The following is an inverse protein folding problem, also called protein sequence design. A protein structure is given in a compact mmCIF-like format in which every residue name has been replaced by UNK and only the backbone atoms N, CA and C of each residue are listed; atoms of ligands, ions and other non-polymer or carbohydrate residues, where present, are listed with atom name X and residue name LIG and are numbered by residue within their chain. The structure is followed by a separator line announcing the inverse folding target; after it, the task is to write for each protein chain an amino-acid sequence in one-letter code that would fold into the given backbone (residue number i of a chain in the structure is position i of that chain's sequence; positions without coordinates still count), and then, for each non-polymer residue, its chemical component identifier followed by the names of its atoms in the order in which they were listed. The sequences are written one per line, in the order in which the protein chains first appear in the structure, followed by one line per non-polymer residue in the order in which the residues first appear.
data_IF_830377679905
#
_entry.id   IF_830377679905
#
_cell.length_a   1.000
_cell.length_b   1.000
_cell.length_c   1.000
_cell.angle_alpha   90.00
_cell.angle_beta   90.00
_cell.angle_gamma   90.00
#
_symmetry.space_group_name_H-M   'P 1'
#
loop_
_entity.id
_entity.type
_entity.pdbx_description
1 polymer ?
#
# COMPACT_ATOMS: atom_id res chain seq x y z
N UNK A 1 6.16 13.72 11.19
CA UNK A 1 6.03 13.25 12.46
C UNK A 1 5.43 13.96 13.08
N UNK A 2 4.62 12.72 14.21
CA UNK A 2 3.41 12.69 14.61
C UNK A 2 3.57 12.43 15.95
N UNK A 3 4.19 12.76 17.39
CA UNK A 3 3.84 12.13 18.40
C UNK A 3 2.54 11.33 18.88
N UNK A 4 1.95 9.91 19.00
CA UNK A 4 1.09 10.14 19.70
C UNK A 4 0.83 9.07 20.46
N UNK A 5 0.12 9.20 21.91
CA UNK A 5 -0.24 8.64 22.99
C UNK A 5 -0.39 6.92 22.47
N UNK A 6 -0.61 5.67 23.22
CA UNK A 6 -0.91 4.86 23.08
C UNK A 6 -2.55 4.52 23.00
N UNK A 7 -2.63 3.73 22.31
CA UNK A 7 -4.33 3.69 21.45
C UNK A 7 -5.21 5.10 20.80
N UNK A 8 -3.80 6.15 20.71
CA UNK A 8 -4.76 7.28 20.05
C UNK A 8 -4.35 6.60 18.18
N UNK A 9 -5.42 7.14 17.67
CA UNK A 9 -4.77 6.92 16.04
C UNK A 9 -4.12 8.15 15.24
N UNK A 10 -3.45 7.66 14.72
CA UNK A 10 -2.53 8.94 13.59
C UNK A 10 -3.50 9.30 12.76
N UNK A 11 -4.40 8.79 12.03
CA UNK A 11 -5.37 9.68 10.94
C UNK A 11 -6.76 9.53 11.37
N UNK A 12 -7.80 9.68 11.19
CA UNK A 12 -9.27 9.71 10.69
C UNK A 12 -9.44 8.46 9.07
N UNK A 13 -8.79 7.59 9.56
CA UNK A 13 -8.75 6.32 8.46
C UNK A 13 -10.60 6.03 8.09
N UNK A 14 -11.26 5.59 7.08
CA UNK A 14 -12.47 5.16 6.75
C UNK A 14 -12.14 3.57 7.25
N UNK A 15 -13.02 3.40 7.52
CA UNK A 15 -13.66 1.70 7.22
C UNK A 15 -14.25 1.24 6.38
N UNK A 16 -14.97 2.31 5.50
CA UNK A 16 -15.61 1.87 4.09
C UNK A 16 -14.55 1.19 3.50
N UNK A 17 -15.06 -0.66 3.48
CA UNK A 17 -14.16 -1.56 2.46
C UNK A 17 -12.98 -1.97 3.14
N UNK A 18 -12.89 -1.50 4.49
CA UNK A 18 -12.12 -2.73 5.37
C UNK A 18 -12.74 -3.43 6.34
N UNK A 19 -12.13 -4.10 6.88
CA UNK A 19 -12.82 -5.42 8.04
C UNK A 19 -11.18 -5.01 9.47
N UNK A 20 -11.84 -4.33 10.78
CA UNK A 20 -10.60 -4.31 11.56
C UNK A 20 -9.93 -5.26 11.64
N UNK A 21 -8.78 -5.84 11.58
CA UNK A 21 -8.19 -6.93 12.62
C UNK A 21 -7.19 -5.84 14.09
N UNK A 22 -6.62 -6.68 14.61
CA UNK A 22 -6.22 -6.45 15.97
C UNK A 22 -5.36 -7.74 16.07
N UNK A 23 -3.55 -7.27 16.25
CA UNK A 23 -3.38 -7.98 15.87
C UNK A 23 -1.44 -8.05 17.55
N UNK A 24 -1.71 -9.02 18.01
CA UNK A 24 -0.44 -9.21 18.80
C UNK A 24 0.93 -9.47 18.44
N UNK A 25 1.88 -8.25 18.18
CA UNK A 25 2.93 -8.90 17.86
C UNK A 25 4.43 -8.54 18.97
N UNK A 26 4.91 -9.73 19.09
CA UNK A 26 6.10 -9.93 19.86
C UNK A 26 7.30 -10.05 18.70
N UNK A 27 8.73 -9.33 19.16
CA UNK A 27 9.60 -9.28 18.35
C UNK A 27 10.70 -10.05 19.44
N UNK A 28 11.47 -10.67 18.36
CA UNK A 28 12.62 -11.83 18.86
C UNK A 28 13.67 -10.89 18.98
N UNK A 29 13.82 -9.57 17.69
CA UNK A 29 14.75 -9.33 17.76
C UNK A 29 14.28 -7.51 17.17
N UNK A 30 14.87 -6.36 18.33
CA UNK A 30 14.41 -5.42 18.64
C UNK A 30 14.46 -4.55 17.53
N UNK A 31 13.29 -3.82 17.10
CA UNK A 31 13.24 -3.33 16.02
C UNK A 31 12.83 -1.65 16.50
N UNK A 32 13.03 -0.29 16.30
CA UNK A 32 12.34 0.51 15.88
C UNK A 32 11.24 1.11 15.42
N UNK A 33 10.58 0.15 14.47
CA UNK A 33 9.43 -0.04 13.94
C UNK A 33 7.95 -0.67 14.44
N UNK A 34 6.76 -0.40 14.01
CA UNK A 34 5.83 -1.06 14.25
C UNK A 34 5.76 -1.51 12.98
N UNK A 35 5.37 -3.31 12.94
CA UNK A 35 4.93 -4.56 11.95
C UNK A 35 3.34 -4.32 12.45
N UNK A 36 2.56 -4.18 11.42
CA UNK A 36 1.32 -4.82 11.09
C UNK A 36 0.82 -5.03 10.01
N UNK A 37 -0.21 -5.55 9.72
CA UNK A 37 -0.73 -6.41 8.86
C UNK A 37 -1.87 -4.81 7.99
N UNK A 38 -2.20 -5.05 6.90
CA UNK A 38 -2.88 -3.84 6.60
C UNK A 38 -2.81 -2.36 6.40
N UNK A 39 -3.41 -1.01 7.00
CA UNK A 39 -3.45 -0.49 7.41
C UNK A 39 -3.21 0.10 8.75
N UNK A 40 -2.44 0.27 9.93
CA UNK A 40 -2.50 0.03 11.09
C UNK A 40 -3.52 1.70 11.37
N UNK A 41 -4.34 1.50 12.52
CA UNK A 41 -5.01 2.67 13.11
C UNK A 41 -4.83 3.51 14.50
N UNK A 42 -3.89 2.36 14.76
CA UNK A 42 -3.61 2.75 16.72
C UNK A 42 -2.45 1.33 16.81
N UNK A 43 -2.14 1.94 18.50
CA UNK A 43 -0.70 1.02 18.51
C UNK A 43 -0.85 1.06 19.87
N UNK A 44 -0.77 -0.26 21.27
CA UNK A 44 -0.96 0.05 22.32
C UNK A 44 0.06 0.41 23.10
N UNK A 45 0.56 1.17 22.24
CA UNK A 45 2.31 2.07 23.33
C UNK A 45 2.08 3.48 22.02
N UNK A 46 2.69 4.26 23.36
CA UNK A 46 3.19 5.62 22.47
C UNK A 46 4.20 5.12 21.29
N UNK A 47 3.92 6.11 20.19
CA UNK A 47 4.45 6.00 19.07
C UNK A 47 4.29 7.03 18.23
N UNK A 48 5.25 7.30 17.06
CA UNK A 48 5.87 8.35 16.32
C UNK A 48 5.03 7.49 14.94
N UNK A 49 4.30 8.57 13.94
CA UNK A 49 3.65 8.14 12.95
C UNK A 49 4.54 9.41 11.88
N UNK A 50 5.32 8.94 11.06
CA UNK A 50 5.66 9.35 10.06
C UNK A 50 4.64 9.42 8.66
N UNK A 51 4.38 10.81 8.38
CA UNK A 51 3.79 10.79 6.75
C UNK A 51 4.26 11.15 5.54
N UNK A 52 3.76 10.78 4.33
CA UNK A 52 4.56 11.00 3.71
C UNK A 52 3.95 12.55 2.77
N UNK A 53 2.50 12.91 3.23
CA UNK A 53 1.69 13.88 2.96
C UNK A 53 0.41 13.45 3.70
N UNK A 54 -0.33 14.46 4.17
CA UNK A 54 -1.75 13.42 5.12
C UNK A 54 -2.59 12.75 4.33
N UNK A 55 -2.49 11.37 5.25
CA UNK A 55 -2.91 10.45 4.83
C UNK A 55 -2.93 9.07 4.46
N UNK A 56 -1.13 9.53 3.73
CA UNK A 56 -0.30 8.48 3.26
C UNK A 56 1.06 7.99 4.37
N UNK A 57 0.38 7.37 4.91
CA UNK A 57 1.48 6.25 6.17
C UNK A 57 2.97 5.95 5.67
N UNK A 58 3.90 6.50 6.08
CA UNK A 58 5.33 5.72 5.82
C UNK A 58 5.50 4.79 6.73
N UNK A 59 5.98 4.94 7.83
CA UNK A 59 6.29 4.03 9.08
C UNK A 59 5.23 4.71 10.54
N UNK A 60 5.16 3.46 11.55
CA UNK A 60 5.07 3.78 12.46
C UNK A 60 6.08 2.97 13.80
N UNK A 61 6.46 4.21 14.30
CA UNK A 61 8.05 3.55 15.18
C UNK A 61 8.16 3.79 16.41
N UNK A 62 8.61 2.93 17.65
CA UNK A 62 8.08 2.86 19.06
C UNK A 62 9.19 2.43 19.74
N UNK A 63 9.80 2.56 20.59
CA UNK A 63 10.59 1.50 21.35
C UNK A 63 10.04 0.76 22.11
N UNK A 64 9.23 -0.65 21.25
CA UNK A 64 8.84 -1.81 22.01
C UNK A 64 9.07 -3.10 21.55
N UNK A 65 9.07 -4.41 22.10
CA UNK A 65 9.43 -5.63 21.80
C UNK A 65 7.83 -6.52 21.80
N UNK A 66 6.79 -5.84 22.47
CA UNK A 66 5.46 -6.32 22.37
C UNK A 66 4.68 -5.33 22.48
N UNK A 67 3.55 -5.43 21.56
CA UNK A 67 2.46 -4.66 21.17
C UNK A 67 1.91 -5.15 20.94
N UNK A 68 -0.01 -4.31 20.79
CA UNK A 68 -1.10 -4.63 19.79
C UNK A 68 -1.29 -3.73 18.83
N UNK A 69 -1.60 -4.10 17.91
CA UNK A 69 -1.98 -3.23 16.77
C UNK A 69 -3.30 -3.21 16.37
N UNK A 70 -4.28 -2.11 16.04
CA UNK A 70 -5.54 -2.08 15.86
C UNK A 70 -5.62 -1.94 13.97
N UNK A 71 -5.64 -2.78 13.10
CA UNK A 71 -5.54 -2.30 11.75
C UNK A 71 -6.68 -2.29 11.22
N UNK A 72 -6.73 -1.85 9.94
CA UNK A 72 -7.80 -2.13 8.91
C UNK A 72 -7.23 -2.30 7.74
N UNK A 73 -7.90 -4.00 7.25
CA UNK A 73 -7.49 -4.68 6.38
C UNK A 73 -8.65 -4.74 5.33
N UNK A 74 -7.96 -4.39 3.82
CA UNK A 74 -9.48 -4.32 2.58
C UNK A 74 -9.82 -5.80 2.56
N UNK A 75 -11.42 -5.82 2.30
CA UNK A 75 -12.28 -6.51 2.22
C UNK A 75 -13.27 -5.92 1.24
N UNK A 76 -12.26 -6.38 0.05
CA UNK A 76 -13.37 -6.35 -1.03
C UNK A 76 -13.25 -7.18 -1.88
N UNK A 77 -14.79 -7.85 -2.66
CA UNK A 77 -14.39 -8.93 -3.61
C UNK A 77 -13.97 -7.89 -4.62
N UNK A 78 -13.61 -9.00 -5.68
CA UNK A 78 -12.93 -8.86 -6.99
C UNK A 78 -14.22 -8.43 -8.06
N UNK A 79 -15.52 -8.71 -7.77
CA UNK A 79 -16.63 -8.18 -8.26
C UNK A 79 -16.88 -6.66 -7.96
N UNK A 80 -16.90 -6.16 -6.57
CA UNK A 80 -16.78 -4.52 -6.08
C UNK A 80 -15.52 -3.88 -6.91
N UNK A 81 -14.10 -4.67 -6.66
CA UNK A 81 -13.25 -3.84 -7.15
C UNK A 81 -13.20 -3.41 -8.63
N UNK A 82 -14.15 -4.34 -9.38
CA UNK A 82 -14.06 -4.15 -10.82
C UNK A 82 -15.55 -2.82 -10.73
N UNK A 83 -16.09 -2.38 -10.01
CA UNK A 83 -17.36 -1.28 -10.16
C UNK A 83 -16.63 -0.26 -9.43
N UNK A 84 -15.52 -0.14 -8.54
CA UNK A 84 -14.79 1.18 -8.17
C UNK A 84 -14.49 1.92 -9.21
N UNK A 85 -14.85 3.21 -9.42
CA UNK A 85 -14.67 4.31 -10.18
C UNK A 85 -13.52 4.42 -10.36
N UNK A 86 -12.84 4.57 -11.87
CA UNK A 86 -11.49 5.07 -12.25
C UNK A 86 -11.02 6.54 -12.18
N UNK A 87 -9.96 7.03 -11.79
CA UNK A 87 -10.01 8.19 -11.86
C UNK A 87 -9.77 8.69 -13.68
N UNK A 88 -10.47 10.03 -13.82
CA UNK A 88 -10.73 10.51 -15.10
C UNK A 88 -10.89 12.09 -15.03
N UNK A 89 -11.05 12.61 -16.18
CA UNK A 89 -11.23 14.12 -16.48
C UNK A 89 -12.27 14.84 -15.25
N UNK A 90 -13.10 13.69 -15.21
CA UNK A 90 -14.72 14.50 -13.64
C UNK A 90 -14.05 13.77 -12.89
N UNK A 91 -13.12 12.90 -12.67
CA UNK A 91 -12.82 12.10 -11.09
C UNK A 91 -10.99 12.41 -11.50
N UNK A 92 -10.38 13.60 -11.05
CA UNK A 92 -9.19 13.87 -10.81
C UNK A 92 -8.40 13.15 -10.03
N UNK A 93 -7.14 12.15 -10.16
CA UNK A 93 -6.31 12.04 -9.37
C UNK A 93 -6.02 13.65 -8.54
N UNK A 94 -5.42 13.34 -7.15
CA UNK A 94 -5.36 14.53 -5.99
C UNK A 94 -3.75 14.31 -6.42
N UNK A 95 -3.25 15.93 -6.33
CA UNK A 95 -1.85 16.05 -6.62
C UNK A 95 -0.95 15.39 -5.87
N UNK A 96 -1.01 15.04 -4.58
CA UNK A 96 -0.07 14.72 -4.01
C UNK A 96 0.27 13.32 -4.59
N UNK A 97 -0.50 13.13 -5.24
CA UNK A 97 -0.39 11.47 -6.16
C UNK A 97 0.75 11.12 -7.16
N UNK A 98 0.55 12.59 -7.69
CA UNK A 98 1.73 12.80 -8.97
C UNK A 98 2.93 12.42 -8.65
N UNK A 99 3.96 11.91 -7.44
CA UNK A 99 4.83 11.66 -7.27
C UNK A 99 5.06 10.32 -7.80
N UNK A 100 4.07 9.00 -7.44
CA UNK A 100 3.56 7.91 -7.89
C UNK A 100 3.58 7.66 -9.40
N UNK A 101 3.40 8.64 -10.55
CA UNK A 101 3.16 8.07 -11.70
C UNK A 101 4.46 9.22 -12.21
N UNK A 102 5.51 9.48 -11.47
CA UNK A 102 6.99 9.64 -12.08
C UNK A 102 7.08 8.09 -12.56
N UNK A 103 8.11 8.32 -13.76
CA UNK A 103 8.81 7.14 -14.40
C UNK A 103 10.32 7.24 -14.68
N UNK A 104 11.31 6.65 -14.16
CA UNK A 104 12.33 6.93 -14.57
C UNK A 104 12.55 6.82 -16.07
N UNK A 105 14.27 7.73 -16.22
CA UNK A 105 14.44 7.13 -18.02
C UNK A 105 14.72 5.72 -18.31
N UNK A 106 15.12 5.01 -17.33
CA UNK A 106 15.58 3.35 -17.47
C UNK A 106 14.39 2.87 -18.18
N UNK A 107 13.06 3.35 -18.12
CA UNK A 107 11.65 2.62 -18.43
C UNK A 107 11.87 2.91 -19.98
N UNK A 108 12.16 2.06 -20.57
CA UNK A 108 12.15 1.70 -21.71
C UNK A 108 10.71 1.88 -22.52
N UNK A 109 10.81 2.40 -24.19
CA UNK A 109 9.40 2.59 -24.85
C UNK A 109 8.55 1.01 -24.74
N UNK A 110 9.69 -0.29 -25.28
CA UNK A 110 9.56 -1.17 -24.64
C UNK A 110 8.82 -1.81 -24.20
N UNK A 111 8.79 -1.41 -22.60
CA UNK A 111 7.87 -1.78 -21.29
C UNK A 111 6.51 -1.04 -21.43
N UNK A 112 6.59 0.50 -21.90
CA UNK A 112 5.66 1.48 -21.97
C UNK A 112 4.91 0.41 -23.24
N UNK A 113 4.95 0.20 -24.07
CA UNK A 113 4.27 -0.76 -25.18
C UNK A 113 3.80 -2.02 -24.70
N UNK A 114 4.71 -3.33 -23.71
CA UNK A 114 3.83 -4.05 -22.91
C UNK A 114 3.02 -3.71 -22.46
N UNK A 115 2.99 -2.47 -21.15
CA UNK A 115 1.80 -2.23 -20.62
C UNK A 115 0.68 -1.64 -21.19
N UNK A 116 0.73 -0.88 -22.42
CA UNK A 116 -0.35 -0.96 -23.01
C UNK A 116 -1.23 -2.05 -24.05
N UNK A 117 -0.31 -2.69 -24.09
CA UNK A 117 -0.74 -4.03 -24.78
C UNK A 117 -1.51 -5.24 -23.83
N UNK A 118 -1.22 -5.23 -22.41
CA UNK A 118 -1.40 -6.08 -21.18
C UNK A 118 -2.93 -5.34 -20.99
N UNK A 119 -2.45 -3.99 -21.04
CA UNK A 119 -4.24 -3.86 -20.72
C UNK A 119 -5.41 -3.21 -21.15
N UNK A 120 -4.72 -3.57 -23.07
CA UNK A 120 -5.83 -3.37 -23.70
C UNK A 120 -7.08 -4.01 -23.37
N UNK A 121 -8.01 -3.51 -23.50
CA UNK A 121 -9.53 -4.21 -23.54
C UNK A 121 -9.84 -4.20 -22.14
N UNK A 122 -9.36 -3.64 -20.83
CA UNK A 122 -9.24 -3.49 -19.40
C UNK A 122 -10.47 -2.58 -19.66
N UNK A 123 -11.47 -2.73 -18.29
CA UNK A 123 -12.63 -1.63 -18.27
C UNK A 123 -12.43 -0.96 -16.77
N UNK A 124 -11.55 -1.45 -16.11
CA UNK A 124 -10.91 -0.73 -14.96
C UNK A 124 -9.95 -1.14 -14.18
N UNK A 125 -9.33 0.03 -13.69
CA UNK A 125 -8.17 -0.39 -13.21
C UNK A 125 -7.49 -1.25 -12.60
N UNK A 126 -8.89 -2.18 -11.89
CA UNK A 126 -8.37 -3.53 -11.06
C UNK A 126 -8.41 -4.32 -12.04
N UNK A 127 -9.04 -4.67 -13.54
CA UNK A 127 -8.34 -5.40 -14.25
C UNK A 127 -7.31 -5.34 -15.06
N UNK A 128 -7.07 -3.37 -15.26
CA UNK A 128 -5.17 -3.16 -15.92
C UNK A 128 -4.35 -4.11 -14.79
N UNK A 129 -4.51 -3.97 -13.27
CA UNK A 129 -3.72 -4.17 -12.57
C UNK A 129 -4.15 -6.20 -12.67
N UNK A 130 -4.45 -6.61 -12.55
CA UNK A 130 -4.84 -7.74 -12.51
C UNK A 130 -3.81 -8.71 -14.24
N UNK A 131 -4.75 -7.81 -14.83
CA UNK A 131 -3.62 -8.45 -15.93
C UNK A 131 -2.20 -8.48 -15.78
N UNK A 132 -1.61 -6.92 -15.41
CA UNK A 132 -0.02 -7.05 -15.45
C UNK A 132 0.51 -8.38 -14.11
N UNK A 133 -0.60 -8.33 -13.37
CA UNK A 133 -0.09 -9.72 -12.58
C UNK A 133 0.11 -10.98 -12.86
N UNK A 134 -0.84 -11.05 -13.48
CA UNK A 134 -0.99 -12.09 -14.61
C UNK A 134 0.23 -12.70 -14.91
N UNK A 135 0.68 -11.56 -16.15
CA UNK A 135 1.27 -11.56 -16.77
C UNK A 135 3.11 -11.59 -15.94
N UNK A 136 3.26 -10.49 -14.93
CA UNK A 136 4.42 -11.32 -14.25
C UNK A 136 4.59 -12.88 -13.42
N UNK A 137 2.93 -13.22 -12.87
CA UNK A 137 3.15 -14.80 -12.56
C UNK A 137 3.72 -15.94 -13.40
N UNK A 138 3.88 -14.93 -14.96
CA UNK A 138 4.53 -15.99 -15.61
C UNK A 138 6.48 -16.33 -15.77
N UNK A 139 6.96 -15.11 -14.94
CA UNK A 139 8.60 -15.13 -14.72
C UNK A 139 8.59 -16.32 -13.36
N UNK A 140 9.48 -16.98 -13.42
CA UNK A 140 10.25 -17.64 -12.23
C UNK A 140 10.72 -17.14 -11.28
N UNK A 141 9.94 -16.38 -9.91
CA UNK A 141 11.58 -16.45 -8.60
C UNK A 141 12.34 -16.89 -8.66
N UNK A 142 13.05 -15.79 -8.59
CA UNK A 142 14.36 -15.93 -8.14
C UNK A 142 15.30 -15.53 -7.49
N UNK A 143 15.71 -16.06 -6.23
CA UNK A 143 16.96 -15.05 -5.43
C UNK A 143 17.86 -14.76 -5.85
N UNK A 144 18.94 -15.63 -6.80
CA UNK A 144 19.80 -15.15 -7.09
C UNK A 144 19.95 -14.81 -8.34
N UNK A 145 19.56 -13.42 -8.71
CA UNK A 145 19.64 -12.46 -10.11
C UNK A 145 20.43 -12.12 -9.73
N UNK A 146 21.41 -11.39 -11.00
CA UNK A 146 22.28 -10.68 -11.41
C UNK A 146 21.76 -9.25 -10.95
N UNK A 147 23.37 -8.51 -10.52
CA UNK A 147 22.36 -6.91 -10.34
C UNK A 147 22.10 -6.58 -11.57
N UNK A 148 21.44 -5.67 -11.23
CA UNK A 148 21.10 -4.59 -12.84
C UNK A 148 22.20 -3.77 -12.86
N UNK A 149 22.13 -3.70 -14.21
CA UNK A 149 23.20 -3.06 -15.05
C UNK A 149 23.05 -1.40 -14.32
#
# INVERSE_FOLDING_TARGET
RTSLAADEAWSAIPDTWRRPLLQSVSLSIPAGVIFAAGEPQSVSVNYEADERFPGDLVKLTAAARSYTVSSLVPALSDAELRDLPAWDANRPLPEEFARYLELPESVTDRTRQLAAELTAGASSPYEQAAAIEQYLRTFAYDLDVPPLP
#
